data_IF_832730796335
#
_entry.id   IF_832730796335
#
_cell.length_a   1.000
_cell.length_b   1.000
_cell.length_c   1.000
_cell.angle_alpha   90.00
_cell.angle_beta   90.00
_cell.angle_gamma   90.00
#
_symmetry.space_group_name_H-M   'P 1'
#
loop_
_entity.id
_entity.type
_entity.pdbx_description
1 polymer ?
#
# COMPACT_ATOMS: atom_id res chain seq x y z
N UNK A 1 13.36 44.34 24.92
CA UNK A 1 13.96 43.05 24.79
C UNK A 1 13.62 43.43 23.12
N UNK A 2 14.86 43.48 22.44
CA UNK A 2 15.16 44.12 21.18
C UNK A 2 15.00 42.76 19.99
N UNK A 3 13.70 42.33 19.62
CA UNK A 3 13.01 41.32 19.02
C UNK A 3 14.52 41.79 17.36
N UNK A 4 15.27 41.35 17.72
CA UNK A 4 16.42 41.10 16.64
C UNK A 4 15.84 40.12 15.52
N UNK A 5 15.05 40.64 14.16
CA UNK A 5 14.52 39.65 13.33
C UNK A 5 16.12 38.62 13.13
N UNK A 6 15.40 37.20 13.57
CA UNK A 6 16.35 36.17 13.28
C UNK A 6 16.06 35.54 12.31
N UNK A 7 16.69 35.44 10.88
CA UNK A 7 16.46 34.84 9.73
C UNK A 7 16.48 33.19 9.82
N UNK A 8 17.09 32.51 11.13
CA UNK A 8 16.84 30.87 11.31
C UNK A 8 15.93 30.56 11.76
N UNK A 9 15.17 31.18 12.94
CA UNK A 9 13.89 30.83 13.43
C UNK A 9 13.27 31.24 12.35
N UNK A 10 13.15 31.87 11.75
CA UNK A 10 12.25 32.24 10.54
C UNK A 10 11.73 31.16 9.60
N UNK A 11 13.22 30.32 8.72
CA UNK A 11 13.43 29.63 8.18
C UNK A 11 12.37 28.28 8.65
N UNK A 12 12.83 28.13 9.91
CA UNK A 12 12.64 26.76 11.04
C UNK A 12 11.00 27.10 11.25
N UNK A 13 10.58 28.19 11.23
CA UNK A 13 8.81 28.08 11.47
C UNK A 13 8.36 27.76 10.44
N UNK A 14 8.78 28.53 9.40
CA UNK A 14 7.54 28.36 7.93
C UNK A 14 7.63 26.70 7.42
N UNK A 15 9.51 25.61 7.58
CA UNK A 15 9.38 24.19 7.22
C UNK A 15 8.91 24.00 8.73
N UNK A 16 8.59 24.00 9.99
CA UNK A 16 7.28 23.57 10.73
C UNK A 16 5.65 23.56 10.41
N UNK A 17 5.86 24.77 9.42
CA UNK A 17 4.35 25.25 9.45
C UNK A 17 3.83 24.41 7.71
N UNK A 18 5.09 24.66 6.95
CA UNK A 18 4.73 23.65 6.09
C UNK A 18 4.45 21.92 5.92
N UNK A 19 5.43 21.81 6.94
CA UNK A 19 5.14 20.30 7.16
C UNK A 19 3.92 19.66 7.56
N UNK A 20 3.30 20.37 8.67
CA UNK A 20 1.71 20.09 8.91
C UNK A 20 0.45 20.42 7.90
N UNK A 21 0.85 21.71 7.51
CA UNK A 21 -0.05 22.64 6.71
C UNK A 21 -0.34 21.67 5.80
N UNK A 22 0.67 21.26 4.60
CA UNK A 22 0.22 21.01 3.51
C UNK A 22 -0.51 19.17 3.84
N UNK A 23 0.14 18.56 4.43
CA UNK A 23 -0.78 16.76 4.72
C UNK A 23 -2.42 17.16 5.40
N UNK A 24 -2.01 18.08 6.54
CA UNK A 24 -3.39 18.34 6.94
C UNK A 24 -4.28 19.62 5.93
N UNK A 25 -3.77 20.50 4.98
CA UNK A 25 -4.70 20.88 3.69
C UNK A 25 -5.47 19.73 3.05
N UNK A 26 -4.07 18.52 2.22
CA UNK A 26 -4.47 17.83 1.67
C UNK A 26 -6.02 16.86 1.87
N UNK A 27 -5.44 16.72 3.77
CA UNK A 27 -6.59 15.20 3.82
C UNK A 27 -7.97 16.24 4.51
N UNK A 28 -8.22 17.69 4.46
CA UNK A 28 -9.36 18.39 4.47
C UNK A 28 -9.89 18.28 2.93
N UNK A 29 -9.07 18.68 2.34
CA UNK A 29 -9.50 18.83 0.53
C UNK A 29 -10.03 17.18 0.52
N UNK A 30 -9.34 16.17 0.42
CA UNK A 30 -10.13 14.86 0.56
C UNK A 30 -11.13 14.27 0.82
N UNK A 31 -10.88 14.80 2.27
CA UNK A 31 -12.37 14.85 3.10
C UNK A 31 -13.57 15.13 2.57
N UNK A 32 -13.66 16.60 2.53
CA UNK A 32 -15.07 17.68 2.66
C UNK A 32 -14.74 18.23 0.61
N UNK A 33 -13.59 17.67 -0.22
CA UNK A 33 -13.96 17.75 -1.74
C UNK A 33 -14.16 16.24 -2.26
N UNK A 34 -12.81 15.52 -2.31
CA UNK A 34 -12.95 13.84 -3.32
C UNK A 34 -13.85 13.02 -2.48
N UNK A 35 -13.88 13.33 -1.39
CA UNK A 35 -14.75 11.69 -0.78
C UNK A 35 -16.14 12.40 -1.33
N UNK A 36 -16.67 13.05 -1.42
CA UNK A 36 -18.08 13.72 -1.78
C UNK A 36 -18.60 13.55 -2.76
N UNK A 37 -17.36 13.55 -3.86
CA UNK A 37 -17.59 12.67 -5.27
C UNK A 37 -18.60 11.73 -5.60
N UNK A 38 -19.50 11.39 -6.35
CA UNK A 38 -19.88 10.45 -6.76
C UNK A 38 -18.89 9.75 -7.64
N UNK A 39 -19.27 8.04 -7.25
CA UNK A 39 -18.07 7.17 -8.06
C UNK A 39 -18.13 7.44 -9.31
N UNK A 40 -18.99 7.64 -10.44
CA UNK A 40 -19.38 7.67 -11.50
C UNK A 40 -18.30 6.32 -12.51
N UNK A 41 -19.16 5.66 -11.82
CA UNK A 41 -18.73 4.10 -12.35
C UNK A 41 -19.85 3.10 -12.83
N UNK A 42 -19.83 2.30 -13.74
CA UNK A 42 -20.73 1.82 -14.63
C UNK A 42 -20.65 0.34 -14.04
N UNK A 43 -20.71 -0.23 -12.95
CA UNK A 43 -20.66 -1.42 -11.95
C UNK A 43 -21.76 -2.39 -12.92
N UNK A 44 -21.40 -3.50 -12.45
CA UNK A 44 -22.14 -4.79 -13.15
C UNK A 44 -22.25 -6.22 -12.40
N UNK A 45 -23.07 -6.59 -12.35
CA UNK A 45 -23.20 -7.45 -11.26
C UNK A 45 -22.79 -9.32 -12.27
N UNK A 46 -23.54 -9.06 -13.31
CA UNK A 46 -23.35 -9.96 -14.78
C UNK A 46 -22.03 -10.10 -15.06
N UNK A 47 -20.96 -9.56 -14.72
CA UNK A 47 -19.52 -9.29 -15.41
C UNK A 47 -19.14 -10.60 -14.58
N UNK A 48 -19.19 -11.79 -15.48
CA UNK A 48 -18.06 -12.46 -14.95
C UNK A 48 -16.80 -13.07 -15.44
N UNK A 49 -15.54 -12.95 -15.62
CA UNK A 49 -14.37 -13.25 -16.57
C UNK A 49 -14.19 -14.45 -16.07
N UNK A 50 -13.58 -15.19 -16.71
CA UNK A 50 -12.42 -16.37 -15.55
C UNK A 50 -10.93 -15.34 -15.20
N UNK A 51 -10.86 -16.00 -14.05
CA UNK A 51 -9.90 -15.25 -12.93
C UNK A 51 -8.69 -15.93 -12.62
N UNK A 52 -7.98 -15.64 -12.45
CA UNK A 52 -6.54 -16.13 -12.19
C UNK A 52 -6.39 -15.64 -10.88
N UNK A 53 -6.30 -16.33 -9.80
CA UNK A 53 -6.03 -15.84 -8.24
C UNK A 53 -4.96 -16.41 -7.60
N UNK A 54 -3.69 -15.21 -7.91
CA UNK A 54 -2.17 -15.95 -7.57
C UNK A 54 -1.93 -15.69 -6.08
N UNK A 55 -1.09 -16.95 -5.71
CA UNK A 55 -0.87 -16.81 -4.39
C UNK A 55 0.57 -17.03 -3.95
N UNK A 56 1.35 -15.73 -4.03
CA UNK A 56 3.12 -16.32 -3.72
C UNK A 56 3.34 -17.06 -2.74
N UNK A 57 4.21 -18.06 -2.08
CA UNK A 57 4.52 -18.43 -1.04
C UNK A 57 5.74 -18.62 -0.74
N UNK A 58 5.97 -18.40 0.21
CA UNK A 58 7.35 -18.63 0.90
C UNK A 58 7.32 -19.12 2.51
N UNK A 59 7.55 -20.52 2.83
CA UNK A 59 7.37 -21.11 4.33
C UNK A 59 5.71 -20.55 4.94
N UNK A 60 4.50 -20.78 4.13
CA UNK A 60 3.37 -20.44 4.68
C UNK A 60 2.54 -21.67 5.21
N UNK A 61 3.06 -22.73 5.33
CA UNK A 61 2.48 -24.01 5.94
C UNK A 61 1.09 -23.54 7.60
N UNK A 62 1.14 -22.41 7.98
CA UNK A 62 0.61 -22.55 9.13
C UNK A 62 -0.55 -21.63 8.92
N UNK A 63 -0.41 -20.95 7.37
CA UNK A 63 -2.18 -19.92 6.92
C UNK A 63 -2.23 -20.63 5.58
N UNK A 64 -1.87 -21.43 4.88
CA UNK A 64 -2.14 -21.68 3.35
C UNK A 64 -3.16 -22.24 3.09
N UNK A 65 -3.54 -23.03 3.57
CA UNK A 65 -4.97 -23.91 4.01
C UNK A 65 -6.04 -23.53 4.15
N UNK A 66 -6.25 -22.43 5.44
CA UNK A 66 -7.07 -21.45 5.51
C UNK A 66 -7.27 -20.83 4.29
N UNK A 67 -6.24 -20.17 4.21
CA UNK A 67 -6.05 -19.21 2.25
C UNK A 67 -6.83 -19.85 1.02
N UNK A 68 -6.44 -21.25 0.83
CA UNK A 68 -7.19 -21.92 -0.07
C UNK A 68 -8.90 -21.90 -0.15
N UNK A 69 -8.94 -22.20 1.31
CA UNK A 69 -10.64 -22.51 1.96
C UNK A 69 -10.82 -21.27 1.98
N UNK A 70 -10.32 -20.12 1.98
CA UNK A 70 -11.29 -18.59 1.84
C UNK A 70 -11.18 -18.68 0.76
N UNK A 71 -10.71 -18.90 -0.06
CA UNK A 71 -10.70 -18.51 -1.67
C UNK A 71 -11.72 -19.34 -2.14
N UNK A 72 -11.83 -20.38 -1.42
CA UNK A 72 -12.78 -21.55 -2.49
C UNK A 72 -14.28 -21.09 -1.50
N UNK A 73 -14.24 -20.73 -1.02
CA UNK A 73 -15.70 -20.01 -0.15
C UNK A 73 -15.97 -18.64 -0.65
N UNK A 74 -15.38 -18.19 -1.52
CA UNK A 74 -15.57 -16.84 -2.44
C UNK A 74 -17.11 -17.83 -3.07
N UNK A 75 -18.43 -15.65 -3.11
CA UNK A 75 -19.39 -16.11 -3.93
C UNK A 75 -18.38 -15.68 -5.01
N UNK A 76 -18.32 -16.59 -6.31
CA UNK A 76 -17.80 -16.36 -7.44
C UNK A 76 -17.76 -18.23 -8.09
N UNK A 77 -17.98 -18.15 -9.37
CA UNK A 77 -18.42 -19.31 -10.18
C UNK A 77 -16.87 -20.24 -10.03
N UNK A 78 -16.80 -21.62 -9.47
CA UNK A 78 -15.51 -22.36 -9.41
C UNK A 78 -15.23 -22.23 -10.82
N UNK A 79 -15.58 -22.72 -11.75
CA UNK A 79 -15.48 -22.80 -13.29
C UNK A 79 -14.91 -21.57 -13.85
N UNK A 80 -14.95 -20.69 -13.27
CA UNK A 80 -14.56 -19.16 -14.04
C UNK A 80 -13.09 -18.81 -12.79
N UNK A 81 -12.58 -19.86 -12.24
CA UNK A 81 -11.51 -19.38 -10.53
C UNK A 81 -10.56 -20.65 -11.56
N UNK A 82 -9.32 -20.00 -11.46
CA UNK A 82 -8.22 -20.73 -11.39
C UNK A 82 -7.24 -20.15 -9.94
N UNK A 83 -6.60 -21.61 -9.53
CA UNK A 83 -5.18 -20.83 -8.17
C UNK A 83 -4.51 -20.83 -8.76
N UNK A 84 -3.07 -20.17 -8.56
CA UNK A 84 -1.60 -20.17 -8.95
C UNK A 84 -1.24 -19.93 -7.87
N UNK A 85 -0.98 -21.12 -7.13
CA UNK A 85 0.01 -21.16 -5.92
C UNK A 85 2.00 -20.88 -6.93
N UNK A 86 2.56 -19.82 -6.41
CA UNK A 86 3.76 -19.82 -6.89
C UNK A 86 4.34 -20.05 -5.43
N UNK A 87 5.41 -20.97 -5.50
CA UNK A 87 6.45 -21.59 -4.28
C UNK A 87 7.64 -21.04 -4.54
N UNK A 88 8.23 -20.24 -3.79
CA UNK A 88 9.66 -19.71 -3.42
C UNK A 88 10.45 -20.70 -2.44
N UNK A 89 10.67 -21.63 -3.05
CA UNK A 89 11.36 -22.36 -2.06
C UNK A 89 10.85 -22.86 -0.59
N UNK A 90 9.79 -22.60 -0.35
CA UNK A 90 9.12 -23.46 1.12
C UNK A 90 10.19 -24.82 1.45
N UNK A 91 10.39 -25.00 3.24
CA UNK A 91 10.98 -25.68 3.73
C UNK A 91 10.10 -26.36 4.57
N UNK A 92 8.78 -25.57 4.59
CA UNK A 92 7.97 -26.16 6.12
C UNK A 92 6.82 -26.82 5.72
N UNK A 93 6.79 -27.45 4.70
CA UNK A 93 5.90 -28.44 4.08
C UNK A 93 4.47 -27.38 3.55
N UNK A 94 4.99 -26.15 3.30
CA UNK A 94 3.75 -25.36 2.49
C UNK A 94 3.14 -26.37 1.21
N UNK A 95 4.31 -26.85 0.55
CA UNK A 95 3.48 -27.07 -0.77
C UNK A 95 2.88 -28.47 -0.65
N UNK A 96 3.31 -29.28 0.55
CA UNK A 96 2.43 -30.57 0.63
C UNK A 96 1.24 -30.68 1.00
N UNK A 97 1.24 -29.02 1.76
CA UNK A 97 -0.23 -28.89 2.29
C UNK A 97 -1.20 -28.31 1.19
N UNK A 98 -0.60 -27.72 0.20
CA UNK A 98 -1.47 -27.50 -0.61
C UNK A 98 -1.57 -28.13 -2.06
N UNK A 99 -1.02 -29.41 -2.67
CA UNK A 99 -1.02 -30.77 -3.18
C UNK A 99 -1.98 -31.85 -2.40
N UNK A 100 -2.40 -32.03 -0.77
CA UNK A 100 -3.50 -31.99 -0.14
C UNK A 100 -4.46 -31.36 -0.48
N UNK A 101 -4.56 -30.31 -0.12
CA UNK A 101 -5.83 -29.72 -0.60
C UNK A 101 -6.11 -29.69 -2.29
N UNK A 102 -5.59 -29.43 -2.91
CA UNK A 102 -5.83 -29.73 -4.78
C UNK A 102 -6.71 -31.17 -4.68
N UNK A 103 -6.10 -32.07 -4.13
CA UNK A 103 -6.29 -33.28 -4.11
C UNK A 103 -8.07 -33.68 -3.77
N UNK A 104 -8.43 -32.63 -2.56
CA UNK A 104 -9.87 -32.75 -2.37
C UNK A 104 -10.60 -31.90 -3.14
N UNK A 105 -10.30 -31.14 -3.46
CA UNK A 105 -10.71 -30.03 -4.25
C UNK A 105 -10.88 -30.05 -5.69
N UNK A 106 -11.41 -31.00 -6.30
CA UNK A 106 -11.48 -31.24 -8.09
C UNK A 106 -11.78 -29.92 -8.69
N UNK A 107 -13.34 -29.73 -7.98
CA UNK A 107 -14.17 -28.67 -9.09
C UNK A 107 -13.28 -26.92 -9.00
N UNK A 108 -12.33 -26.96 -8.56
CA UNK A 108 -11.52 -26.11 -9.01
C UNK A 108 -10.31 -26.55 -9.59
N UNK A 109 -10.00 -25.11 -10.33
CA UNK A 109 -8.37 -25.69 -11.33
C UNK A 109 -7.63 -24.89 -10.28
N UNK A 110 -6.35 -25.89 -10.05
CA UNK A 110 -5.21 -25.44 -8.89
C UNK A 110 -4.08 -25.60 -9.46
N UNK A 111 -3.13 -24.42 -9.72
CA UNK A 111 -1.63 -24.75 -10.39
C UNK A 111 -0.55 -24.14 -9.51
N UNK A 112 0.12 -25.32 -9.02
CA UNK A 112 1.27 -25.20 -8.69
C UNK A 112 3.26 -25.09 -9.48
N UNK A 113 3.66 -24.04 -8.72
CA UNK A 113 4.36 -23.31 -9.48
C UNK A 113 5.62 -23.70 -8.53
N UNK A 114 6.81 -24.38 -8.76
CA UNK A 114 7.50 -24.04 -8.03
C UNK A 114 8.97 -23.21 -8.70
N UNK A 115 9.44 -22.13 -7.86
CA UNK A 115 10.55 -21.82 -8.10
C UNK A 115 12.28 -22.51 -7.55
N UNK A 116 13.11 -22.64 -8.62
CA UNK A 116 14.55 -23.11 -8.44
C UNK A 116 15.16 -21.92 -7.47
N UNK A 117 14.64 -20.36 -7.61
CA UNK A 117 15.41 -19.85 -6.49
C UNK A 117 14.38 -18.80 -6.02
N UNK A 118 14.91 -17.97 -4.83
CA UNK A 118 14.03 -17.09 -4.26
C UNK A 118 14.59 -15.55 -4.93
N UNK A 119 13.46 -15.03 -5.46
CA UNK A 119 13.68 -13.51 -6.54
C UNK A 119 12.74 -12.56 -5.64
N UNK A 120 11.85 -12.80 -5.07
CA UNK A 120 10.69 -12.07 -4.53
C UNK A 120 9.28 -12.11 -5.21
N UNK A 121 8.48 -11.38 -4.24
CA UNK A 121 7.21 -11.93 -4.76
C UNK A 121 7.20 -11.24 -6.32
N UNK A 122 7.33 -10.44 -6.75
CA UNK A 122 7.51 -9.53 -8.16
C UNK A 122 7.69 -10.42 -8.87
N UNK A 123 8.64 -11.55 -8.63
CA UNK A 123 9.11 -12.64 -9.64
C UNK A 123 8.10 -13.39 -9.73
N UNK A 124 7.67 -14.11 -8.77
CA UNK A 124 6.75 -15.29 -8.01
C UNK A 124 5.34 -14.66 -9.00
N UNK A 125 5.32 -12.83 -8.67
CA UNK A 125 3.60 -12.72 -9.76
C UNK A 125 3.96 -12.79 -11.27
N UNK A 126 4.72 -12.51 -11.73
CA UNK A 126 5.17 -12.36 -13.32
C UNK A 126 5.57 -14.03 -13.66
N UNK A 127 5.95 -14.55 -12.74
CA UNK A 127 5.96 -16.32 -13.13
C UNK A 127 4.55 -16.78 -12.99
N UNK A 128 3.76 -16.24 -12.22
CA UNK A 128 2.25 -16.75 -12.83
C UNK A 128 1.82 -16.09 -13.86
N UNK A 129 2.14 -15.03 -14.04
CA UNK A 129 1.42 -14.56 -15.33
C UNK A 129 1.41 -15.27 -16.51
N UNK A 130 2.86 -15.60 -17.13
CA UNK A 130 2.74 -16.41 -17.97
C UNK A 130 1.55 -17.83 -17.84
N UNK A 131 1.30 -18.49 -16.84
CA UNK A 131 0.58 -19.57 -16.93
C UNK A 131 -0.88 -19.36 -16.80
N UNK A 132 -1.32 -17.70 -16.23
CA UNK A 132 -2.58 -17.56 -15.83
C UNK A 132 -3.49 -17.15 -17.44
N UNK A 133 -4.57 -18.24 -17.58
CA UNK A 133 -5.55 -18.21 -18.36
C UNK A 133 -6.79 -16.84 -18.30
N UNK A 134 -7.08 -16.66 -17.02
CA UNK A 134 -8.10 -15.61 -16.81
C UNK A 134 -7.54 -14.59 -17.35
N UNK A 135 -8.69 -13.59 -17.52
CA UNK A 135 -8.76 -12.51 -18.14
C UNK A 135 -8.45 -11.38 -17.05
N UNK A 136 -8.61 -11.61 -15.84
CA UNK A 136 -8.79 -10.88 -14.63
C UNK A 136 -7.42 -11.71 -13.76
N UNK A 137 -6.04 -10.97 -13.24
CA UNK A 137 -5.33 -11.49 -12.61
C UNK A 137 -5.37 -11.24 -11.16
N UNK A 138 -5.67 -11.43 -9.88
CA UNK A 138 -5.69 -10.79 -8.67
C UNK A 138 -4.77 -11.68 -7.65
N UNK A 139 -3.81 -10.50 -7.27
CA UNK A 139 -2.71 -10.84 -6.30
C UNK A 139 -3.46 -11.21 -5.15
N UNK A 140 -3.28 -12.07 -4.12
CA UNK A 140 -3.45 -12.85 -2.80
C UNK A 140 -2.50 -12.95 -2.02
N UNK A 141 -2.29 -12.36 -0.86
CA UNK A 141 -1.50 -12.54 -0.12
C UNK A 141 -1.60 -14.03 0.60
N UNK A 142 -1.04 -14.45 1.27
CA UNK A 142 -0.85 -16.09 1.61
C UNK A 142 -1.75 -15.82 3.21
N UNK A 143 -1.95 -14.61 4.16
CA UNK A 143 -1.90 -15.15 5.18
C UNK A 143 -3.23 -13.51 5.41
N UNK A 144 -4.14 -13.34 4.04
CA UNK A 144 -4.90 -12.49 4.22
C UNK A 144 -6.28 -13.16 4.34
N UNK A 145 -7.43 -12.62 4.77
CA UNK A 145 -8.66 -13.29 5.01
C UNK A 145 -9.78 -12.82 4.68
N UNK A 146 -10.21 -12.54 3.61
CA UNK A 146 -11.22 -12.11 2.24
C UNK A 146 -13.07 -12.42 2.93
N UNK A 147 -14.03 -11.72 3.08
CA UNK A 147 -15.08 -11.86 2.94
C UNK A 147 -15.79 -12.19 1.96
N UNK A 148 -17.00 -13.50 2.26
CA UNK A 148 -17.44 -14.33 1.25
C UNK A 148 -17.62 -13.81 0.11
N UNK A 149 -17.64 -12.17 -0.15
CA UNK A 149 -18.32 -11.33 -1.14
C UNK A 149 -16.89 -10.40 -2.15
N UNK A 150 -16.01 -10.87 -1.26
CA UNK A 150 -14.91 -9.41 -1.66
C UNK A 150 -14.21 -9.76 -3.17
N UNK A 151 -14.54 -10.84 -3.30
CA UNK A 151 -13.82 -11.16 -4.97
C UNK A 151 -14.99 -10.90 -6.07
N UNK A 152 -15.96 -11.35 -5.35
CA UNK A 152 -17.42 -10.69 -6.64
C UNK A 152 -17.79 -9.10 -7.06
N UNK A 153 -17.51 -8.85 -5.79
CA UNK A 153 -17.43 -7.33 -5.46
C UNK A 153 -16.14 -6.47 -6.12
N UNK A 154 -15.11 -6.90 -6.11
CA UNK A 154 -14.01 -6.66 -7.13
C UNK A 154 -13.89 -6.27 -8.33
N UNK A 155 -14.33 -7.49 -8.60
CA UNK A 155 -14.77 -7.89 -10.15
C UNK A 155 -16.07 -7.16 -10.79
N UNK A 156 -17.11 -6.55 -9.81
CA UNK A 156 -18.30 -5.98 -10.60
C UNK A 156 -18.17 -4.72 -10.90
N UNK A 157 -16.52 -4.05 -9.60
CA UNK A 157 -16.10 -2.85 -9.96
C UNK A 157 -15.79 -2.52 -11.27
N UNK A 158 -14.46 -4.01 -11.40
CA UNK A 158 -13.60 -3.82 -12.36
C UNK A 158 -14.54 -3.97 -14.14
N UNK A 159 -15.84 -4.18 -13.92
CA UNK A 159 -16.87 -4.48 -15.18
C UNK A 159 -17.01 -2.89 -16.08
N UNK A 160 -16.55 -1.72 -15.37
CA UNK A 160 -16.60 -0.66 -15.82
C UNK A 160 -15.54 -0.33 -16.56
N UNK A 161 -15.36 -0.04 -18.09
CA UNK A 161 -14.45 0.05 -18.55
C UNK A 161 -13.22 0.67 -18.85
N UNK A 162 -13.28 1.58 -18.00
CA UNK A 162 -12.08 2.42 -17.73
C UNK A 162 -11.30 2.32 -16.06
N UNK A 163 -11.80 1.33 -15.34
CA UNK A 163 -10.82 0.98 -14.26
C UNK A 163 -10.23 -0.32 -14.48
N UNK A 164 -9.08 -0.11 -14.24
CA UNK A 164 -8.03 -0.88 -14.67
C UNK A 164 -7.55 -2.54 -13.88
N UNK A 165 -8.03 -1.58 -12.58
CA UNK A 165 -7.21 -1.99 -11.38
C UNK A 165 -8.23 -1.74 -9.92
N UNK A 166 -8.40 -2.83 -9.32
CA UNK A 166 -9.43 -2.68 -8.03
C UNK A 166 -8.15 -3.10 -6.76
N UNK A 167 -8.21 -2.33 -5.79
CA UNK A 167 -8.01 -3.62 -4.02
C UNK A 167 -9.26 -3.33 -3.28
N UNK A 168 -8.32 -2.99 -1.98
CA UNK A 168 -9.63 -3.24 -0.79
C UNK A 168 -9.10 -2.47 0.37
N UNK A 169 -9.47 -2.02 1.22
CA UNK A 169 -9.43 -1.50 2.60
C UNK A 169 -9.04 -2.74 3.38
N UNK A 170 -8.26 -2.74 4.22
CA UNK A 170 -8.11 -3.45 5.57
C UNK A 170 -8.33 -2.95 6.81
N UNK A 171 -8.56 -4.28 7.47
CA UNK A 171 -9.00 -4.04 8.67
C UNK A 171 -7.77 -5.07 9.61
N UNK A 172 -7.29 -5.08 10.74
CA UNK A 172 -6.79 -6.32 11.63
C UNK A 172 -7.69 -7.27 12.00
N UNK A 173 -6.82 -8.41 11.91
CA UNK A 173 -7.54 -9.99 12.23
C UNK A 173 -8.20 -10.01 13.25
N UNK A 174 -7.13 -9.37 14.06
CA UNK A 174 -7.46 -9.48 15.56
C UNK A 174 -7.50 -7.50 16.32
N UNK A 175 -8.54 -7.17 16.71
CA UNK A 175 -8.88 -5.92 17.27
C UNK A 175 -8.02 -5.60 18.38
N UNK A 176 -7.31 -4.50 18.41
CA UNK A 176 -6.73 -4.04 19.60
C UNK A 176 -5.52 -3.90 19.72
N UNK A 177 -4.88 -4.41 18.25
CA UNK A 177 -2.97 -4.18 18.09
C UNK A 177 -2.97 -3.02 17.85
N UNK A 178 -2.59 -2.59 19.02
CA UNK A 178 -1.40 -1.18 18.71
C UNK A 178 -2.78 0.07 17.98
N UNK A 179 -2.79 1.32 18.83
CA UNK A 179 -3.53 1.96 19.12
C UNK A 179 -3.00 2.85 17.63
N UNK A 180 -1.49 3.12 17.31
CA UNK A 180 -1.16 3.65 16.50
C UNK A 180 -1.52 2.87 14.91
N UNK A 181 -1.57 2.35 14.97
CA UNK A 181 -1.96 1.29 13.63
C UNK A 181 -3.35 1.91 13.42
N UNK A 182 -4.25 1.90 14.17
CA UNK A 182 -6.03 2.00 13.99
C UNK A 182 -5.95 4.15 13.48
N UNK A 183 -5.51 4.73 13.95
CA UNK A 183 -5.29 5.77 13.75
C UNK A 183 -4.64 6.01 12.48
N UNK A 184 -3.06 5.20 12.08
CA UNK A 184 -2.80 5.49 11.12
C UNK A 184 -4.21 4.91 9.22
N UNK A 185 -4.61 4.11 9.49
CA UNK A 185 -5.42 3.27 8.96
C UNK A 185 -6.23 4.22 8.69
N UNK A 186 -7.14 4.46 9.79
CA UNK A 186 -8.41 5.59 9.49
C UNK A 186 -8.12 6.77 8.61
N UNK A 187 -6.94 7.71 8.97
CA UNK A 187 -6.38 8.83 7.91
C UNK A 187 -6.28 8.21 6.43
N UNK A 188 -5.15 6.74 6.10
CA UNK A 188 -5.11 6.76 4.68
C UNK A 188 -6.17 6.08 4.00
N UNK A 189 -7.25 4.99 4.71
CA UNK A 189 -8.45 4.52 4.11
C UNK A 189 -9.32 6.00 3.92
N UNK A 190 -9.59 6.84 4.52
CA UNK A 190 -10.11 8.18 3.68
C UNK A 190 -9.51 8.88 2.48
N UNK A 191 -8.47 8.54 2.73
CA UNK A 191 -7.29 9.51 1.87
C UNK A 191 -7.67 8.30 0.06
N UNK A 192 -7.63 7.09 0.58
CA UNK A 192 -7.35 6.11 -0.72
C UNK A 192 -8.74 5.92 -1.58
N UNK A 193 -10.06 6.12 -0.51
CA UNK A 193 -11.46 6.69 -0.77
C UNK A 193 -11.50 7.77 -1.74
N UNK A 194 -11.19 9.06 -1.33
CA UNK A 194 -10.85 9.96 -2.08
C UNK A 194 -10.37 10.28 -3.34
N UNK A 195 -8.97 9.85 -3.11
CA UNK A 195 -8.36 9.59 -4.27
C UNK A 195 -9.26 8.74 -5.89
N UNK A 196 -9.47 7.69 -5.47
CA UNK A 196 -10.25 6.89 -6.20
C UNK A 196 -11.59 7.25 -6.69
N UNK A 197 -12.28 8.30 -5.60
CA UNK A 197 -13.82 8.85 -6.51
C UNK A 197 -13.37 10.11 -6.98
N UNK A 198 -11.89 10.82 -6.80
CA UNK A 198 -11.18 11.90 -7.51
C UNK A 198 -10.77 11.00 -9.28
N UNK A 199 -10.32 10.05 -9.16
CA UNK A 199 -9.57 9.24 -10.22
C UNK A 199 -9.14 7.50 -10.13
N UNK A 200 -7.86 7.78 -9.21
CA UNK A 200 -6.95 7.21 -8.68
C UNK A 200 -6.05 6.86 -7.52
N UNK A 201 -6.29 5.96 -6.47
CA UNK A 201 -5.03 5.85 -5.67
C UNK A 201 -3.70 5.39 -5.96
N UNK A 202 -2.86 6.14 -5.57
CA UNK A 202 -1.25 5.83 -5.99
C UNK A 202 -1.38 4.89 -4.82
N UNK A 203 -1.46 4.05 -4.07
CA UNK A 203 -1.56 2.89 -2.55
C UNK A 203 -2.25 1.77 -2.69
N UNK A 204 -2.32 0.22 -3.21
CA UNK A 204 -2.90 -0.36 -3.09
C UNK A 204 -2.12 -1.87 -2.38
N UNK A 205 -2.92 -2.68 -2.04
CA UNK A 205 -2.73 -3.65 -1.04
C UNK A 205 -2.71 -4.66 -1.87
N UNK A 206 -1.80 -5.72 -1.77
CA UNK A 206 -1.30 -6.92 -1.90
C UNK A 206 -2.44 -8.07 -1.42
N UNK A 207 -3.36 -7.50 -0.25
CA UNK A 207 -3.68 -8.59 0.42
C UNK A 207 -4.96 -9.28 -0.63
N UNK A 208 -5.61 -8.06 -1.42
CA UNK A 208 -6.36 -8.14 -2.54
C UNK A 208 -6.15 -7.11 -3.63
N UNK A 209 -5.48 -7.66 -4.65
CA UNK A 209 -5.49 -6.74 -5.53
C UNK A 209 -5.75 -7.26 -6.94
N UNK A 210 -6.77 -6.88 -7.49
CA UNK A 210 -7.48 -7.23 -8.53
C UNK A 210 -7.38 -6.06 -9.87
N UNK A 211 -6.64 -6.70 -11.50
CA UNK A 211 -6.11 -6.00 -12.37
C UNK A 211 -6.57 -6.46 -13.88
N UNK A 212 -6.65 -5.93 -14.79
CA UNK A 212 -7.38 -6.57 -16.00
C UNK A 212 -6.10 -7.38 -16.52
N UNK A 213 -5.89 -8.45 -17.15
CA UNK A 213 -4.43 -9.18 -17.31
C UNK A 213 -3.69 -8.45 -18.50
N UNK A 214 -4.66 -7.83 -19.61
CA UNK A 214 -4.29 -7.01 -20.79
C UNK A 214 -3.75 -5.52 -20.73
N UNK A 215 -4.14 -4.96 -19.23
CA UNK A 215 -3.36 -3.98 -18.63
C UNK A 215 -1.96 -4.56 -18.17
N UNK A 216 -2.08 -5.78 -17.25
CA UNK A 216 -0.54 -6.09 -17.04
C UNK A 216 0.43 -6.30 -17.77
N UNK A 217 -0.08 -7.39 -19.21
CA UNK A 217 1.13 -7.35 -20.09
C UNK A 217 1.38 -6.13 -20.60
N UNK A 218 0.34 -5.29 -21.04
CA UNK A 218 0.61 -3.64 -21.80
C UNK A 218 1.60 -2.56 -21.05
N UNK A 219 1.71 -3.12 -19.52
CA UNK A 219 2.74 -2.19 -18.46
C UNK A 219 4.06 -3.34 -18.81
N UNK A 220 4.52 -4.14 -18.70
CA UNK A 220 5.31 -5.57 -18.82
C UNK A 220 5.38 -6.29 -17.67
N UNK A 221 3.64 -6.47 -16.88
CA UNK A 221 4.15 -7.23 -15.82
C UNK A 221 4.83 -6.38 -14.67
N UNK A 222 4.37 -7.27 -13.31
CA UNK A 222 5.38 -6.22 -11.85
C UNK A 222 6.68 -6.51 -12.33
N UNK A 223 6.81 -4.94 -11.08
CA UNK A 223 8.60 -4.55 -11.03
C UNK A 223 9.02 -5.55 -10.08
N UNK A 224 10.21 -5.92 -10.98
CA UNK A 224 11.23 -6.72 -9.70
C UNK A 224 12.15 -6.26 -9.12
N UNK A 225 12.06 -5.22 -9.56
CA UNK A 225 13.64 -4.03 -8.93
C UNK A 225 12.68 -3.37 -7.67
N UNK A 226 12.27 -3.20 -7.66
CA UNK A 226 11.45 -2.76 -6.00
C UNK A 226 10.53 -3.65 -5.54
N UNK A 227 10.02 -3.47 -3.97
CA UNK A 227 9.35 -4.43 -3.50
C UNK A 227 7.06 -3.39 -3.08
N UNK A 228 7.47 -2.43 -4.14
CA UNK A 228 5.72 -1.94 -4.23
C UNK A 228 5.11 -2.99 -5.18
N UNK A 229 5.03 -4.07 -5.81
CA UNK A 229 4.64 -4.61 -6.50
C UNK A 229 2.76 -4.15 -7.23
N UNK A 230 2.40 -3.96 -5.88
CA UNK A 230 1.12 -3.79 -6.12
C UNK A 230 0.54 -2.12 -6.40
N UNK A 231 1.35 -1.44 -5.69
CA UNK A 231 0.88 0.04 -5.67
C UNK A 231 1.27 0.38 -7.21
N UNK A 232 2.70 0.24 -7.46
CA UNK A 232 3.50 0.62 -8.51
C UNK A 232 3.17 0.07 -9.94
N UNK A 233 2.20 -1.23 -9.95
CA UNK A 233 1.47 -1.66 -11.00
C UNK A 233 0.22 -0.85 -10.98
N UNK A 234 -0.65 -0.64 -10.06
CA UNK A 234 -2.17 -0.01 -10.27
C UNK A 234 -1.60 1.36 -10.66
N UNK A 235 -0.43 1.86 -10.15
CA UNK A 235 -0.45 3.64 -10.59
C UNK A 235 0.53 3.29 -12.17
N UNK A 236 1.10 2.43 -12.94
CA UNK A 236 1.57 2.38 -14.09
C UNK A 236 0.02 2.47 -14.96
N UNK A 237 -1.14 1.24 -14.83
CA UNK A 237 -2.38 1.32 -15.19
C UNK A 237 -3.05 2.69 -14.96
N UNK A 238 -2.97 3.39 -14.31
CA UNK A 238 -3.36 4.92 -13.66
C UNK A 238 -2.80 5.94 -14.71
N UNK A 239 -1.36 5.81 -14.89
CA UNK A 239 -0.58 6.16 -16.26
C UNK A 239 -1.25 6.53 -17.43
N UNK A 240 -1.49 5.17 -17.67
CA UNK A 240 -2.35 4.42 -18.90
C UNK A 240 -3.42 5.33 -19.63
N UNK A 241 -4.14 5.82 -18.04
CA UNK A 241 -5.50 6.44 -18.29
C UNK A 241 -6.75 6.03 -17.86
N UNK A 242 -6.70 4.52 -17.22
CA UNK A 242 -7.31 3.83 -16.37
C UNK A 242 -7.17 4.41 -15.13
N UNK A 243 -8.46 3.73 -14.18
CA UNK A 243 -8.98 3.99 -13.07
C UNK A 243 -7.84 2.97 -12.34
N UNK A 244 -7.17 3.33 -11.29
CA UNK A 244 -6.99 2.10 -10.04
C UNK A 244 -7.78 2.50 -8.73
N UNK A 245 -8.59 1.99 -8.56
CA UNK A 245 -9.45 2.10 -7.35
C UNK A 245 -9.13 1.61 -5.78
N UNK A 246 -9.88 1.79 -4.71
CA UNK A 246 -10.10 0.79 -3.62
C UNK A 246 -11.30 1.75 -3.39
N UNK A 247 -12.55 0.65 -2.92
CA UNK A 247 -13.94 1.20 -2.85
C UNK A 247 -14.41 1.06 -1.26
N UNK A 248 -15.51 1.76 -0.95
CA UNK A 248 -15.53 2.01 0.67
C UNK A 248 -15.53 0.90 1.00
N UNK A 249 -16.65 -0.03 0.72
CA UNK A 249 -17.38 -0.90 1.07
C UNK A 249 -16.18 -2.50 1.12
N UNK A 250 -15.28 -2.48 -0.03
CA UNK A 250 -14.50 -3.42 -0.15
C UNK A 250 -13.37 -3.66 1.06
N UNK A 251 -13.71 -4.63 1.77
CA UNK A 251 -12.76 -5.09 3.14
C UNK A 251 -12.09 -6.38 3.01
N UNK A 252 -10.91 -5.92 3.95
CA UNK A 252 -10.32 -7.37 4.10
C UNK A 252 -9.56 -7.66 5.10
N UNK A 253 -9.02 -8.94 5.88
CA UNK A 253 -8.84 -8.96 7.25
C UNK A 253 -7.28 -9.14 6.92
N UNK A 254 -6.08 -8.45 7.51
CA UNK A 254 -4.95 -8.44 7.79
C UNK A 254 -4.13 -9.26 8.81
N UNK A 255 -3.33 -9.75 9.01
CA UNK A 255 -2.36 -10.84 10.02
C UNK A 255 -1.32 -9.15 10.12
N UNK A 256 -1.59 -8.71 11.23
CA UNK A 256 -0.76 -8.27 11.91
C UNK A 256 0.61 -8.39 12.91
N UNK A 257 1.66 -8.48 12.52
CA UNK A 257 3.05 -8.88 13.24
C UNK A 257 2.92 -8.58 14.96
N UNK A 258 2.75 -9.52 15.90
CA UNK A 258 3.26 -9.34 16.93
C UNK A 258 4.36 -9.13 17.49
N UNK A 259 5.21 -9.79 16.56
CA UNK A 259 6.43 -9.11 16.55
C UNK A 259 7.77 -8.17 16.07
N UNK A 260 8.32 -7.44 15.45
CA UNK A 260 8.90 -7.33 14.22
C UNK A 260 8.22 -5.87 14.16
N UNK A 261 6.84 -5.34 14.60
CA UNK A 261 6.21 -4.28 13.68
C UNK A 261 6.85 -3.12 13.73
N UNK A 262 7.54 -2.46 14.19
CA UNK A 262 8.80 -1.64 13.40
C UNK A 262 9.36 -1.82 12.28
N UNK A 263 9.68 -3.41 12.01
CA UNK A 263 10.96 -3.19 10.73
C UNK A 263 9.94 -3.55 9.98
N UNK A 264 8.51 -4.40 10.01
CA UNK A 264 7.71 -4.26 8.87
C UNK A 264 6.95 -3.04 8.27
N UNK A 265 6.98 -2.32 9.40
CA UNK A 265 6.56 -0.30 9.15
C UNK A 265 7.75 -0.05 8.26
N UNK A 266 9.20 0.00 8.34
CA UNK A 266 9.96 0.23 7.51
C UNK A 266 9.88 -0.06 6.12
N UNK A 267 9.53 -1.66 6.55
CA UNK A 267 10.00 -2.32 4.77
C UNK A 267 9.22 -1.80 4.31
N UNK A 268 7.29 -1.51 4.72
CA UNK A 268 6.42 -0.95 3.73
C UNK A 268 6.88 0.55 3.50
N UNK A 269 7.28 1.39 4.64
CA UNK A 269 7.16 2.45 3.99
C UNK A 269 9.22 2.45 3.13
N UNK A 270 9.63 1.65 3.26
CA UNK A 270 10.37 1.58 2.17
C UNK A 270 9.98 1.16 0.43
N UNK A 271 9.33 0.31 0.20
CA UNK A 271 8.66 -0.15 -0.82
C UNK A 271 8.18 1.26 -1.75
N UNK A 272 7.23 2.19 -0.16
CA UNK A 272 6.40 3.00 -0.75
C UNK A 272 7.38 4.61 -1.28
N UNK A 273 8.21 4.72 -0.87
CA UNK A 273 9.71 5.45 -1.55
C UNK A 273 9.96 5.03 -2.39
N UNK A 274 10.17 3.64 -2.48
CA UNK A 274 10.64 3.05 -3.76
C UNK A 274 9.38 3.39 -5.36
N UNK A 275 8.18 3.44 -4.88
CA UNK A 275 7.10 3.31 -5.99
C UNK A 275 7.35 4.61 -6.24
N UNK A 276 7.09 6.00 -5.26
CA UNK A 276 7.09 7.25 -5.34
C UNK A 276 8.40 7.77 -6.26
N UNK A 277 9.54 7.37 -5.58
CA UNK A 277 10.57 7.64 -6.30
C UNK A 277 10.52 7.31 -8.12
N UNK A 278 10.45 6.28 -8.52
CA UNK A 278 10.31 5.77 -9.88
C UNK A 278 9.41 5.96 -10.39
N UNK A 279 8.08 6.61 -9.52
CA UNK A 279 7.20 7.23 -10.65
C UNK A 279 6.81 8.78 -10.95
N UNK A 280 8.16 9.13 -9.87
CA UNK A 280 8.35 10.49 -10.10
C UNK A 280 8.58 11.27 -12.05
N UNK A 281 9.50 10.78 -12.57
CA UNK A 281 9.64 10.74 -14.33
C UNK A 281 8.46 10.90 -14.90
N UNK A 282 7.29 9.92 -14.56
CA UNK A 282 6.59 10.01 -15.32
C UNK A 282 5.09 10.49 -15.18
N UNK A 283 5.18 11.17 -14.09
CA UNK A 283 4.22 12.60 -13.36
C UNK A 283 3.60 13.08 -14.86
N UNK A 284 4.01 13.20 -15.47
CA UNK A 284 4.17 14.64 -16.43
C UNK A 284 3.25 13.65 -17.05
N UNK A 285 3.02 12.56 -17.63
CA UNK A 285 1.77 11.82 -18.59
C UNK A 285 0.38 11.20 -17.70
N UNK A 286 0.50 11.84 -16.72
CA UNK A 286 -0.22 11.55 -15.84
C UNK A 286 -1.71 12.11 -16.08
N UNK A 287 -3.03 11.74 -16.01
CA UNK A 287 -4.48 12.57 -16.04
C UNK A 287 -4.37 13.30 -15.08
N UNK A 288 -4.95 14.68 -15.35
CA UNK A 288 -4.91 15.57 -14.47
C UNK A 288 -5.23 15.86 -13.47
N UNK A 289 -6.22 14.43 -13.20
CA UNK A 289 -6.61 14.52 -11.59
C UNK A 289 -5.65 13.70 -11.11
N UNK A 290 -5.26 12.99 -11.64
CA UNK A 290 -4.60 11.88 -11.27
C UNK A 290 -2.97 12.09 -10.92
N UNK A 291 -2.52 13.32 -11.51
CA UNK A 291 -1.32 13.87 -11.88
C UNK A 291 -1.19 14.75 -10.02
N UNK A 292 -1.98 15.77 -9.95
CA UNK A 292 -2.41 16.58 -8.32
C UNK A 292 -2.36 15.21 -7.31
N UNK A 293 -2.69 14.05 -7.22
CA UNK A 293 -2.83 12.97 -6.43
C UNK A 293 -1.05 12.72 -6.05
N UNK A 294 -1.15 12.32 -7.29
CA UNK A 294 0.74 11.74 -7.35
C UNK A 294 1.79 13.05 -6.67
N UNK A 295 1.73 14.18 -7.21
CA UNK A 295 2.62 15.77 -7.01
C UNK A 295 2.23 15.07 -5.34
N UNK A 296 1.12 15.37 -4.83
CA UNK A 296 0.94 15.76 -3.41
C UNK A 296 1.13 14.30 -2.60
N UNK A 297 0.90 13.33 -2.75
CA UNK A 297 1.67 12.09 -2.20
C UNK A 297 2.40 11.51 -2.32
N UNK A 298 3.78 11.93 -3.45
CA UNK A 298 4.96 12.07 -3.36
C UNK A 298 5.60 13.06 -2.56
N UNK A 299 4.97 14.33 -2.73
CA UNK A 299 5.53 14.98 -1.33
C UNK A 299 5.73 14.60 -0.15
N UNK A 300 4.26 14.62 0.18
CA UNK A 300 4.12 13.34 1.29
C UNK A 300 5.21 12.23 1.96
N UNK A 301 5.22 11.72 1.17
CA UNK A 301 6.05 10.61 1.55
C UNK A 301 7.75 10.66 0.97
N UNK A 302 8.11 11.83 0.46
CA UNK A 302 9.53 11.88 0.03
C UNK A 302 10.24 12.99 0.33
N UNK A 303 9.48 13.84 0.25
CA UNK A 303 10.20 15.27 0.95
C UNK A 303 9.63 15.88 2.44
N UNK A 304 8.27 15.64 2.86
CA UNK A 304 7.85 15.94 4.30
C UNK A 304 8.38 15.58 5.08
N UNK A 305 8.78 13.87 5.01
CA UNK A 305 9.20 13.63 6.43
C UNK A 305 10.74 14.42 7.06
N UNK A 306 11.61 14.99 6.05
CA UNK A 306 12.97 15.51 5.97
C UNK A 306 12.56 16.78 7.05
N UNK A 307 11.84 17.59 6.60
CA UNK A 307 11.41 19.20 6.55
C UNK A 307 11.62 19.45 8.16
N UNK A 308 10.98 18.25 9.37
CA UNK A 308 10.81 18.65 10.67
C UNK A 308 12.37 18.10 11.40
N UNK A 309 13.19 17.25 10.93
CA UNK A 309 14.23 17.33 11.20
C UNK A 309 15.08 18.19 11.09
N UNK A 310 15.21 19.27 9.66
CA UNK A 310 15.73 20.12 9.43
C UNK A 310 15.69 21.69 10.21
N UNK A 311 14.05 21.68 10.37
CA UNK A 311 13.39 22.62 11.59
C UNK A 311 14.02 22.55 12.91
N UNK A 312 13.84 21.59 13.09
CA UNK A 312 14.46 21.13 14.58
C UNK A 312 15.82 21.70 14.68
N UNK A 313 16.88 21.36 13.72
CA UNK A 313 18.37 21.65 13.82
C UNK A 313 18.41 23.37 13.73
N UNK A 314 17.82 23.74 13.07
CA UNK A 314 17.45 25.27 12.29
C UNK A 314 17.22 25.97 13.78
N UNK A 315 15.94 25.30 14.56
CA UNK A 315 15.63 25.71 15.92
C UNK A 315 17.12 25.73 17.46
N UNK A 316 17.45 24.07 16.90
CA UNK A 316 18.55 24.52 18.12
C UNK A 316 19.32 25.79 17.64
N UNK A 317 20.36 25.60 16.54
CA UNK A 317 21.03 26.49 16.06
C UNK A 317 20.52 28.03 16.52
N UNK A 318 19.34 28.43 16.43
CA UNK A 318 18.95 29.80 16.73
C UNK A 318 18.61 30.12 18.56
N UNK A 319 18.61 28.64 18.88
CA UNK A 319 18.54 28.24 20.42
C UNK A 319 19.94 29.12 20.67
N UNK A 320 21.03 27.92 20.17
CA UNK A 320 22.47 28.39 20.60
C UNK A 320 23.22 29.31 20.63
N UNK A 321 23.18 29.72 19.31
CA UNK A 321 23.83 30.56 18.54
C UNK A 321 23.39 31.47 18.47
N UNK A 322 22.01 32.17 18.20
CA UNK A 322 21.28 33.68 18.63
C UNK A 322 20.97 33.42 19.98
N UNK A 323 21.02 33.36 20.64
CA UNK A 323 20.35 33.02 22.42
C UNK A 323 18.54 32.80 22.70
N UNK A 324 18.22 32.96 21.30
CA UNK A 324 16.22 32.93 20.78
C UNK A 324 15.48 32.20 21.26
N UNK A 325 15.20 32.71 22.97
CA UNK A 325 14.26 32.16 23.76
C UNK A 325 12.73 31.23 22.83
N UNK A 326 12.20 31.82 21.81
CA UNK A 326 11.12 31.21 21.15
C UNK A 326 11.66 30.21 20.09
N UNK A 327 12.80 29.91 20.00
CA UNK A 327 13.13 28.58 19.62
C UNK A 327 12.95 26.87 20.75
N UNK A 328 13.70 27.77 21.94
CA UNK A 328 13.39 26.91 22.88
C UNK A 328 12.04 26.70 23.34
N UNK A 329 11.20 27.85 23.17
CA UNK A 329 9.28 27.29 23.54
C UNK A 329 8.78 26.47 22.22
N UNK A 330 9.21 26.55 21.19
CA UNK A 330 8.57 25.71 20.07
C UNK A 330 9.13 24.20 19.81
N UNK A 331 10.11 23.96 20.20
CA UNK A 331 10.98 22.88 20.70
C UNK A 331 10.38 22.12 21.80
N UNK A 332 10.07 22.98 22.87
CA UNK A 332 9.68 22.84 23.97
C UNK A 332 7.45 21.39 23.64
N UNK A 333 7.29 22.50 22.97
CA UNK A 333 5.33 22.44 22.37
C UNK A 333 6.06 21.43 21.42
N UNK A 334 6.66 21.37 20.79
CA UNK A 334 6.98 19.83 19.79
C UNK A 334 6.82 18.62 21.06
N UNK A 335 7.31 18.73 22.30
CA UNK A 335 8.21 17.73 22.78
C UNK A 335 6.62 17.36 23.29
N UNK A 336 6.24 18.25 24.28
CA UNK A 336 4.50 18.32 24.71
C UNK A 336 3.68 17.33 24.05
N UNK A 337 3.43 17.84 22.68
CA UNK A 337 2.72 17.36 21.80
C UNK A 337 2.44 16.03 21.20
N UNK A 338 3.89 15.29 22.23
CA UNK A 338 3.79 14.14 21.64
C UNK A 338 3.05 12.94 22.87
N UNK A 339 2.60 13.84 23.99
CA UNK A 339 1.67 13.46 24.67
C UNK A 339 0.12 12.64 23.71
N UNK A 340 -0.10 13.52 22.95
CA UNK A 340 -1.05 13.33 22.07
C UNK A 340 -1.28 12.13 20.89
N UNK A 341 -2.12 11.66 20.89
CA UNK A 341 -1.84 10.47 20.27
C UNK A 341 -1.74 10.49 18.77
N UNK A 342 -2.18 11.52 18.18
CA UNK A 342 -2.75 11.53 16.77
C UNK A 342 -1.44 12.03 16.24
N UNK A 343 -0.83 13.14 16.83
CA UNK A 343 0.31 14.14 16.59
C UNK A 343 1.45 12.94 16.97
N UNK A 344 1.63 11.99 18.12
CA UNK A 344 2.73 10.81 17.95
C UNK A 344 2.30 9.92 17.03
N UNK A 345 1.59 9.41 16.78
CA UNK A 345 1.36 8.79 15.27
C UNK A 345 2.13 9.27 14.31
N UNK A 346 1.34 10.56 13.74
CA UNK A 346 2.21 11.23 13.09
C UNK A 346 3.69 11.13 12.68
N UNK A 347 4.21 11.76 14.30
CA UNK A 347 6.03 11.89 14.31
C UNK A 347 6.31 10.30 13.96
N UNK A 348 5.86 9.18 14.32
CA UNK A 348 5.97 8.11 14.67
C UNK A 348 6.71 7.29 13.04
N UNK A 349 5.25 8.07 11.95
CA UNK A 349 5.40 7.36 10.76
C UNK A 349 6.09 8.15 9.75
N UNK A 350 6.50 9.55 10.06
CA UNK A 350 7.45 10.64 9.58
C UNK A 350 8.66 9.95 9.67
N UNK A 351 9.03 9.62 10.86
CA UNK A 351 10.64 8.97 11.33
C UNK A 351 10.84 7.54 10.92
N UNK A 352 9.91 6.52 10.46
CA UNK A 352 9.77 5.49 9.47
C UNK A 352 9.99 5.28 8.37
N UNK A 353 9.59 6.43 7.48
CA UNK A 353 9.94 7.19 6.02
C UNK A 353 11.09 7.42 6.45
N UNK A 354 12.11 8.33 7.12
CA UNK A 354 13.57 8.59 7.05
C UNK A 354 14.20 7.22 7.46
N UNK A 355 13.91 6.49 8.18
CA UNK A 355 14.77 5.02 8.45
C UNK A 355 14.77 4.84 6.98
N UNK A 356 13.81 4.77 6.18
CA UNK A 356 13.25 3.73 5.24
C UNK A 356 13.95 4.24 3.78
N UNK A 357 14.23 5.71 4.23
CA UNK A 357 14.72 6.41 3.00
C UNK A 357 16.22 5.83 2.96
N UNK A 358 16.62 6.51 4.03
CA UNK A 358 18.37 5.83 4.77
C UNK A 358 18.36 4.38 3.86
N UNK A 359 17.64 3.49 4.57
CA UNK A 359 17.72 2.34 4.29
C UNK A 359 17.57 1.85 3.03
N UNK A 360 17.22 2.70 2.25
CA UNK A 360 17.04 2.35 0.55
C UNK A 360 18.10 2.85 0.05
N UNK A 361 18.99 3.55 0.56
CA UNK A 361 20.52 3.74 -0.32
C UNK A 361 21.39 2.71 -0.56
N UNK A 362 21.45 1.93 0.80
CA UNK A 362 21.88 0.11 0.63
C UNK A 362 21.43 -1.17 0.24
N UNK A 363 19.89 -1.07 1.00
CA UNK A 363 19.05 -2.22 1.04
C UNK A 363 17.69 -1.96 0.58
N UNK A 364 17.61 -2.31 -0.50
CA UNK A 364 15.91 -2.03 -0.98
C UNK A 364 14.60 -2.87 -0.61
N UNK A 365 15.77 -4.32 0.34
CA UNK A 365 14.61 -5.09 0.86
C UNK A 365 13.55 -5.93 -0.23
N UNK A 366 13.79 -6.20 -1.42
CA UNK A 366 13.33 -6.65 -2.45
C UNK A 366 12.64 -8.18 -1.81
N UNK A 367 13.61 -8.83 -0.90
CA UNK A 367 13.42 -9.95 -0.81
C UNK A 367 13.70 -10.19 0.52
N UNK A 368 12.04 -10.24 1.18
CA UNK A 368 12.06 -9.86 3.11
C UNK A 368 12.21 -11.29 3.30
N UNK A 369 12.71 -11.08 4.57
CA UNK A 369 12.72 -12.27 5.97
C UNK A 369 11.21 -12.36 6.44
N UNK A 370 10.88 -13.63 6.40
CA UNK A 370 9.32 -14.06 6.80
C UNK A 370 9.29 -13.62 8.17
N UNK A 371 8.09 -12.70 8.23
CA UNK A 371 7.81 -12.43 10.16
C UNK A 371 7.07 -13.55 10.25
N UNK A 372 6.75 -13.97 11.92
CA UNK A 372 5.90 -14.40 12.97
C UNK A 372 5.19 -13.17 12.73
N UNK A 373 3.28 -13.94 12.65
CA UNK A 373 2.44 -13.36 12.36
C UNK A 373 1.02 -13.70 13.11
#
# INVERSE_FOLDING_TARGET
MDLRFDPILSIALVLVGVHFIVPIAYYLYARFRLLEKPWNLSISDVYKPKVSIVIPTYNEAGVIRERLDNIYSQDYPRDLLEVIVVDSMSSDGTIDIVREWSYNHHDIELKIISEEDRRGKAYALNNALRYASGDVVVIADADAIWPRDALSRAISILSDPLVGAVSCLKKPLKPGVMGVEEGYRQYYNILRIAESKAWATPVFHGELAVFKKDLLERIGGFPVDIGADDSYTATRIALLGYRAVIPEDLWVYERVPSRGYTSWRIRRAQHLIQSFTKIIPEIRRAPKQFKKILLVESYIHLVNPWLLPLATILLLTSATLHHNPTSIVVIGIGILLLTIKPYRTWITMQLYLIIAAIKNLYNKEIIWIKQSK
#
